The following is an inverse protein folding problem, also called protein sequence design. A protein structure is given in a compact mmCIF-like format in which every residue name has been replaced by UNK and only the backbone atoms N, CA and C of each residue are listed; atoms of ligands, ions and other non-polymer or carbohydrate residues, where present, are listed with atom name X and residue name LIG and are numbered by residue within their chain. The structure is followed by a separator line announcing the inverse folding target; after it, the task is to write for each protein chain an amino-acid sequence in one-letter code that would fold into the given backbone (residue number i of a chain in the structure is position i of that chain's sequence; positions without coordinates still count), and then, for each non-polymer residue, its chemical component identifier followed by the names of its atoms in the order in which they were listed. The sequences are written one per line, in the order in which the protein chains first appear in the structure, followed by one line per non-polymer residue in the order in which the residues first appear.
data_IF_057107279805
#
_entry.id   IF_057107279805
#
_cell.length_a   1.000
_cell.length_b   1.000
_cell.length_c   1.000
_cell.angle_alpha   90.00
_cell.angle_beta   90.00
_cell.angle_gamma   90.00
#
_symmetry.space_group_name_H-M   'P 1'
#
loop_
_entity.id
_entity.type
_entity.pdbx_description
1 polymer ?
#
# COMPACT_ATOMS: atom_id res chain seq x y z
N UNK A 1 -3.70 -31.33 43.85
CA UNK A 1 -3.44 -29.95 45.36
C UNK A 1 -4.16 -29.05 44.24
N UNK A 2 -4.91 -28.28 44.55
CA UNK A 2 -5.68 -27.17 45.48
C UNK A 2 -5.02 -26.01 45.37
N UNK A 3 -5.86 -25.05 45.04
CA UNK A 3 -6.60 -23.71 45.43
C UNK A 3 -5.45 -22.77 46.03
N UNK A 4 -6.04 -21.62 45.70
CA UNK A 4 -7.11 -20.30 45.74
C UNK A 4 -6.85 -19.25 44.85
N UNK A 5 -8.10 -19.08 43.98
CA UNK A 5 -9.41 -18.29 44.16
C UNK A 5 -8.91 -17.02 45.15
N UNK A 6 -8.84 -15.57 44.66
CA UNK A 6 -8.91 -14.27 45.43
C UNK A 6 -10.24 -14.01 44.40
N UNK A 7 -11.39 -13.45 44.65
CA UNK A 7 -12.79 -12.34 44.10
C UNK A 7 -12.68 -11.47 44.42
N UNK A 8 -13.43 -10.37 44.08
CA UNK A 8 -14.42 -9.31 44.60
C UNK A 8 -13.50 -8.01 44.32
N UNK A 9 -14.29 -7.34 43.64
CA UNK A 9 -15.68 -6.32 44.08
C UNK A 9 -16.11 -5.41 42.92
N UNK A 10 -17.46 -5.07 43.23
CA UNK A 10 -18.39 -5.03 42.65
C UNK A 10 -18.90 -3.27 42.54
N UNK A 11 -18.80 -2.17 42.36
CA UNK A 11 -19.87 -0.71 42.19
C UNK A 11 -20.71 -0.12 40.85
N UNK A 12 -21.13 0.09 41.29
CA UNK A 12 -22.62 0.98 40.47
C UNK A 12 -22.48 2.28 40.84
N UNK A 13 -23.46 3.13 39.47
CA UNK A 13 -24.25 4.24 39.45
C UNK A 13 -23.02 5.70 39.34
N UNK A 14 -23.43 6.56 38.22
CA UNK A 14 -24.86 7.42 38.48
C UNK A 14 -24.85 8.01 36.55
N UNK A 15 -26.09 8.06 36.99
CA UNK A 15 -26.64 8.85 35.80
C UNK A 15 -26.46 10.44 35.73
N UNK A 16 -26.21 10.93 34.72
CA UNK A 16 -26.46 12.77 35.41
C UNK A 16 -27.16 13.17 33.57
N UNK A 17 -27.98 13.15 33.35
CA UNK A 17 -28.85 13.96 32.34
C UNK A 17 -28.65 15.22 32.45
N UNK A 18 -27.60 16.08 30.96
CA UNK A 18 -27.72 17.32 30.88
C UNK A 18 -28.59 17.94 29.23
N UNK A 19 -29.92 18.13 29.79
CA UNK A 19 -30.80 18.10 28.70
C UNK A 19 -30.24 20.20 28.70
N UNK A 20 -29.81 21.14 27.48
CA UNK A 20 -30.35 22.21 27.34
C UNK A 20 -30.88 22.74 25.86
N UNK A 21 -32.03 22.20 26.30
CA UNK A 21 -32.87 22.70 25.28
C UNK A 21 -33.14 24.64 25.14
N UNK A 22 -32.62 25.04 23.91
CA UNK A 22 -32.32 26.50 23.54
C UNK A 22 -32.30 26.45 22.18
N UNK A 23 -33.27 26.27 21.78
CA UNK A 23 -33.88 26.55 20.17
C UNK A 23 -33.96 27.82 20.13
N UNK A 24 -33.22 28.60 19.91
CA UNK A 24 -33.64 30.29 19.22
C UNK A 24 -34.30 29.90 17.93
N UNK A 25 -35.78 30.38 17.90
CA UNK A 25 -36.20 30.79 16.32
C UNK A 25 -35.66 31.63 15.29
N UNK A 26 -34.56 30.82 14.70
CA UNK A 26 -34.31 31.93 13.39
C UNK A 26 -34.26 30.85 12.40
N UNK A 27 -35.34 30.84 11.86
CA UNK A 27 -35.49 29.70 10.13
C UNK A 27 -33.85 30.12 9.32
N UNK A 28 -32.90 29.27 9.12
CA UNK A 28 -32.08 28.98 8.06
C UNK A 28 -33.09 29.36 6.58
N UNK A 29 -32.35 30.08 6.17
CA UNK A 29 -32.43 30.48 4.54
C UNK A 29 -31.38 29.15 4.47
N UNK A 30 -32.28 28.25 3.14
CA UNK A 30 -31.39 27.14 2.38
C UNK A 30 -30.24 27.41 2.11
N UNK A 31 -29.34 27.14 2.64
CA UNK A 31 -28.25 26.95 2.06
C UNK A 31 -28.60 25.96 0.70
N UNK A 32 -28.13 26.69 -0.32
CA UNK A 32 -27.65 25.46 -1.40
C UNK A 32 -27.07 24.85 -1.02
N UNK A 33 -27.11 23.32 -0.77
CA UNK A 33 -26.03 22.79 -0.67
C UNK A 33 -24.86 22.35 -1.84
N UNK A 34 -24.39 23.16 -2.22
CA UNK A 34 -23.02 22.49 -3.36
C UNK A 34 -22.67 21.41 -2.47
N UNK A 35 -23.00 20.63 -2.59
CA UNK A 35 -22.75 18.34 -2.61
C UNK A 35 -21.05 19.33 -2.77
N UNK A 36 -20.32 18.51 -1.65
CA UNK A 36 -19.22 18.86 -2.03
C UNK A 36 -18.71 17.59 -3.19
N UNK A 37 -18.68 18.41 -4.33
CA UNK A 37 -18.08 17.36 -5.26
C UNK A 37 -17.03 16.79 -5.28
N UNK A 38 -17.17 15.79 -4.76
CA UNK A 38 -16.03 14.11 -4.70
C UNK A 38 -15.59 14.43 -5.47
N UNK A 39 -14.49 14.98 -5.43
CA UNK A 39 -13.74 14.88 -7.31
C UNK A 39 -13.00 13.37 -6.51
N UNK A 40 -14.06 12.75 -7.68
CA UNK A 40 -13.85 11.39 -7.79
C UNK A 40 -12.33 10.94 -7.92
N UNK A 41 -11.45 10.54 -7.01
CA UNK A 41 -10.01 9.98 -7.28
C UNK A 41 -9.93 9.43 -8.22
N UNK A 42 -10.41 9.22 -9.36
CA UNK A 42 -10.06 8.32 -10.46
C UNK A 42 -9.40 7.64 -9.95
N UNK A 43 -9.38 5.84 -9.61
CA UNK A 43 -8.54 5.11 -9.16
C UNK A 43 -7.48 5.18 -10.83
N UNK A 44 -5.97 5.26 -10.58
CA UNK A 44 -5.05 5.34 -11.50
C UNK A 44 -5.11 4.16 -12.41
N UNK A 45 -5.55 3.02 -11.21
CA UNK A 45 -5.49 1.69 -12.02
C UNK A 45 -6.45 1.26 -12.15
N UNK A 46 -7.47 1.95 -12.62
CA UNK A 46 -8.50 1.56 -13.12
C UNK A 46 -7.89 0.55 -14.22
N UNK A 47 -8.82 -0.81 -14.24
CA UNK A 47 -8.68 -1.79 -14.86
C UNK A 47 -7.16 -2.51 -15.11
N UNK A 48 -6.32 -2.27 -14.14
CA UNK A 48 -5.40 -2.84 -14.03
C UNK A 48 -5.18 -3.75 -12.80
N UNK A 49 -4.36 -5.13 -12.99
CA UNK A 49 -4.63 -6.38 -12.19
C UNK A 49 -3.00 -6.98 -12.30
N UNK A 50 -3.18 -6.36 -11.20
CA UNK A 50 -0.79 -6.54 -10.62
C UNK A 50 -0.91 -7.72 -10.97
N UNK A 51 -1.46 -8.68 -10.86
CA UNK A 51 -1.02 -10.80 -11.63
C UNK A 51 -1.01 -10.06 -13.42
N UNK A 52 -1.39 -9.83 -13.83
CA UNK A 52 -2.03 -9.65 -15.37
C UNK A 52 -0.38 -8.66 -15.84
N UNK A 53 -0.20 -7.47 -14.92
CA UNK A 53 0.95 -7.02 -15.57
C UNK A 53 2.28 -7.53 -15.11
N UNK A 54 2.40 -8.45 -14.17
CA UNK A 54 3.90 -9.28 -13.25
C UNK A 54 4.33 -9.86 -14.66
N UNK A 55 2.88 -11.06 -14.58
CA UNK A 55 3.02 -11.99 -15.51
C UNK A 55 3.32 -11.57 -17.13
N UNK A 56 2.71 -10.32 -17.70
CA UNK A 56 3.35 -9.71 -18.76
C UNK A 56 4.61 -9.57 -18.75
N UNK A 57 5.18 -8.89 -17.79
CA UNK A 57 6.35 -8.51 -17.33
C UNK A 57 7.68 -9.61 -17.63
N UNK A 58 7.19 -10.67 -16.45
CA UNK A 58 8.09 -11.65 -16.63
C UNK A 58 8.06 -12.96 -17.92
N UNK A 59 7.13 -12.35 -18.60
CA UNK A 59 7.65 -13.34 -19.72
C UNK A 59 8.25 -14.05 -20.62
N UNK A 60 8.82 -15.33 -21.03
CA UNK A 60 10.24 -15.55 -21.10
C UNK A 60 10.89 -15.30 -20.26
N UNK A 61 10.96 -14.82 -19.09
CA UNK A 61 11.83 -15.13 -18.13
C UNK A 61 12.12 -16.01 -17.01
N UNK A 62 11.48 -17.20 -17.44
CA UNK A 62 11.45 -18.39 -16.38
C UNK A 62 10.35 -18.61 -14.87
N UNK A 63 9.94 -17.25 -14.46
CA UNK A 63 8.94 -16.86 -13.60
C UNK A 63 7.89 -18.46 -13.65
N UNK A 64 7.57 -18.62 -12.59
CA UNK A 64 5.80 -19.23 -12.36
C UNK A 64 4.77 -18.18 -12.61
N UNK A 65 3.81 -18.61 -13.17
CA UNK A 65 2.55 -17.72 -12.95
C UNK A 65 2.70 -16.74 -11.43
N UNK A 66 2.28 -15.83 -11.53
CA UNK A 66 1.47 -15.05 -10.22
C UNK A 66 0.81 -15.11 -9.41
N UNK A 67 0.87 -15.45 -8.40
CA UNK A 67 -0.01 -15.42 -6.94
C UNK A 67 -0.62 -14.21 -6.74
N UNK A 68 -2.31 -14.15 -6.38
CA UNK A 68 -2.25 -12.82 -5.92
C UNK A 68 -2.47 -13.39 -3.73
N UNK A 69 -1.85 -12.72 -3.39
CA UNK A 69 -0.89 -12.97 -1.99
C UNK A 69 -1.88 -12.46 -0.92
N UNK A 70 -3.09 -11.33 -1.52
CA UNK A 70 -3.56 -10.50 -0.07
C UNK A 70 -5.06 -10.54 -1.16
N UNK A 71 -5.78 -9.65 -0.40
CA UNK A 71 -7.09 -8.82 -0.87
C UNK A 71 -7.08 -7.97 -1.69
N UNK A 72 -5.92 -7.45 -1.84
CA UNK A 72 -5.41 -6.12 -2.53
C UNK A 72 -5.32 -6.39 -3.85
N UNK A 73 -4.76 -5.36 -4.70
CA UNK A 73 -4.15 -5.54 -5.94
C UNK A 73 -2.50 -5.89 -6.01
N UNK A 74 -2.43 -6.85 -5.57
CA UNK A 74 -0.90 -7.58 -5.37
C UNK A 74 -0.41 -8.80 -5.98
N UNK A 75 0.41 -8.89 -6.20
CA UNK A 75 0.95 -10.26 -6.85
C UNK A 75 2.33 -10.61 -7.08
N UNK A 76 2.76 -11.90 -6.50
CA UNK A 76 3.89 -12.53 -6.49
C UNK A 76 4.36 -13.37 -7.63
N UNK A 77 5.53 -13.49 -8.16
CA UNK A 77 6.22 -14.16 -9.45
C UNK A 77 7.38 -15.12 -8.91
N UNK A 78 7.37 -16.40 -8.43
CA UNK A 78 8.55 -17.16 -8.56
C UNK A 78 9.20 -17.52 -9.27
N UNK A 79 10.62 -17.70 -9.47
CA UNK A 79 11.61 -18.04 -10.14
C UNK A 79 12.58 -18.93 -9.13
N UNK A 80 12.69 -20.11 -9.56
CA UNK A 80 13.93 -21.22 -8.99
C UNK A 80 15.15 -20.53 -9.32
N UNK A 81 16.30 -20.72 -8.28
CA UNK A 81 17.46 -20.27 -8.48
C UNK A 81 17.59 -18.65 -7.91
N UNK A 82 16.67 -18.25 -8.33
CA UNK A 82 16.76 -16.51 -8.01
C UNK A 82 15.98 -16.01 -7.01
N UNK A 83 14.73 -16.41 -7.05
CA UNK A 83 13.89 -15.63 -6.03
C UNK A 83 12.12 -15.36 -6.10
N UNK A 84 11.78 -14.51 -6.12
CA UNK A 84 10.85 -13.83 -6.26
C UNK A 84 10.09 -12.18 -6.89
N UNK A 85 9.53 -11.62 -8.13
CA UNK A 85 8.96 -10.65 -7.94
C UNK A 85 7.84 -10.80 -7.62
N UNK A 86 7.69 -9.59 -7.22
CA UNK A 86 6.57 -9.01 -6.47
C UNK A 86 5.92 -7.26 -7.23
N UNK A 87 4.88 -7.34 -7.23
CA UNK A 87 4.18 -5.99 -7.34
C UNK A 87 2.72 -5.52 -6.94
N UNK A 88 2.54 -4.44 -6.05
CA UNK A 88 1.34 -3.95 -5.79
C UNK A 88 1.10 -2.71 -6.59
N UNK A 89 -0.27 -2.69 -6.72
CA UNK A 89 -0.92 -1.42 -7.28
C UNK A 89 -1.22 -0.45 -6.30
N UNK A 90 -1.15 0.15 -5.76
CA UNK A 90 -1.92 0.95 -4.39
C UNK A 90 -2.78 1.98 -4.50
N UNK A 91 -3.71 2.11 -4.88
CA UNK A 91 -4.67 3.40 -5.23
C UNK A 91 -4.63 4.38 -4.09
N UNK A 92 -4.39 3.78 -2.81
CA UNK A 92 -5.04 4.48 -1.84
C UNK A 92 -3.86 4.90 -0.51
N UNK A 93 -2.46 4.71 -1.33
CA UNK A 93 -1.77 4.88 -0.26
C UNK A 93 -0.66 5.45 -0.89
N UNK A 94 0.45 6.95 -0.84
CA UNK A 94 1.40 7.52 -1.26
C UNK A 94 2.58 7.42 -0.78
N UNK A 95 3.37 7.59 -1.17
CA UNK A 95 5.13 7.71 -0.60
C UNK A 95 5.04 7.46 0.80
N UNK A 96 4.31 8.21 1.39
CA UNK A 96 4.47 9.44 3.03
C UNK A 96 4.33 8.11 3.30
N UNK A 97 2.68 7.31 3.35
CA UNK A 97 2.65 6.30 3.99
C UNK A 97 3.89 4.97 3.68
N UNK A 98 4.40 5.15 2.70
CA UNK A 98 5.50 4.16 2.70
C UNK A 98 6.89 4.50 3.24
N UNK A 99 7.23 5.55 3.70
CA UNK A 99 8.25 5.95 4.36
C UNK A 99 8.22 5.93 5.75
N UNK A 100 6.65 6.41 6.55
CA UNK A 100 6.36 5.63 8.08
C UNK A 100 6.60 4.69 8.11
N UNK A 101 6.28 3.45 7.58
CA UNK A 101 6.52 2.20 7.73
C UNK A 101 8.09 2.01 7.60
N UNK A 102 8.82 2.49 6.39
CA UNK A 102 10.27 2.43 6.08
C UNK A 102 11.04 3.41 6.36
N UNK A 103 11.28 3.75 7.38
CA UNK A 103 11.82 5.21 7.86
C UNK A 103 13.13 4.95 7.44
N UNK A 104 13.91 4.13 6.90
CA UNK A 104 15.17 4.12 6.67
C UNK A 104 15.27 4.23 5.24
N UNK A 105 14.20 4.07 4.19
CA UNK A 105 14.16 3.84 3.26
C UNK A 105 15.05 4.96 2.68
N UNK A 106 15.80 5.25 1.44
CA UNK A 106 16.05 6.16 0.50
C UNK A 106 15.63 7.04 -0.61
N UNK A 107 15.43 7.87 -0.96
CA UNK A 107 15.26 8.81 -2.20
C UNK A 107 15.73 8.14 -3.32
N UNK A 108 15.18 7.99 -4.51
CA UNK A 108 15.30 7.59 -5.63
C UNK A 108 14.57 8.02 -6.77
N UNK A 109 14.83 7.88 -7.67
CA UNK A 109 13.53 8.13 -8.94
C UNK A 109 13.33 6.71 -10.01
N UNK A 110 12.29 6.39 -10.63
CA UNK A 110 11.76 5.91 -11.49
C UNK A 110 11.35 6.41 -13.16
N UNK A 111 11.78 6.35 -13.61
CA UNK A 111 12.09 7.09 -15.16
C UNK A 111 11.09 8.63 -15.03
N UNK A 112 11.99 9.76 -13.97
CA UNK A 112 11.47 10.70 -13.69
C UNK A 112 9.86 10.84 -12.57
N UNK A 113 9.68 9.84 -11.76
CA UNK A 113 9.04 9.86 -10.92
C UNK A 113 9.77 9.84 -9.48
N UNK A 114 9.11 10.04 -8.64
CA UNK A 114 9.86 10.62 -6.95
C UNK A 114 9.38 8.69 -6.89
N UNK A 115 10.25 8.15 -6.28
CA UNK A 115 10.30 7.11 -5.67
C UNK A 115 11.43 7.14 -4.13
N UNK A 116 11.30 5.51 -3.62
CA UNK A 116 11.97 5.48 -2.57
C UNK A 116 12.21 3.78 -2.88
N UNK A 117 13.46 3.77 -2.17
CA UNK A 117 14.28 2.30 -2.43
C UNK A 117 13.99 2.15 -0.43
N UNK A 118 13.96 0.83 -0.14
CA UNK A 118 14.29 0.07 1.05
C UNK A 118 14.70 -0.91 0.35
N UNK A 119 15.62 -1.35 1.21
CA UNK A 119 16.63 -2.73 1.28
C UNK A 119 16.28 -3.10 2.59
N UNK A 120 16.22 -4.72 2.65
CA UNK A 120 16.00 -5.23 3.92
C UNK A 120 16.28 -6.66 4.02
N UNK A 121 16.69 -7.36 4.99
CA UNK A 121 17.66 -9.18 4.64
C UNK A 121 16.36 -9.65 3.91
N UNK A 122 15.31 -9.54 3.53
CA UNK A 122 14.54 -10.34 2.64
C UNK A 122 14.38 -9.98 0.78
N UNK A 123 15.18 -8.82 0.76
CA UNK A 123 14.90 -8.04 -0.30
C UNK A 123 15.39 -6.61 -0.33
N UNK A 124 14.35 -6.08 -1.55
CA UNK A 124 14.42 -5.22 -1.95
C UNK A 124 13.08 -3.90 -2.04
N UNK A 125 13.04 -3.04 -1.79
CA UNK A 125 11.49 -2.78 -2.31
C UNK A 125 11.38 -1.22 -3.58
N UNK A 126 11.18 -0.98 -4.42
CA UNK A 126 10.72 0.25 -4.83
C UNK A 126 9.41 0.83 -4.91
N UNK A 127 9.18 1.90 -4.21
CA UNK A 127 7.85 2.80 -4.23
C UNK A 127 8.04 4.10 -4.86
N UNK A 128 7.33 3.72 -5.73
CA UNK A 128 7.23 5.08 -6.79
C UNK A 128 5.60 5.44 -7.20
N UNK A 129 5.85 6.77 -6.64
CA UNK A 129 4.23 7.72 -6.92
C UNK A 129 3.82 7.67 -8.53
N UNK A 130 2.03 7.51 -8.16
CA UNK A 130 1.84 7.20 -9.25
C UNK A 130 0.83 8.31 -9.08
N UNK A 131 0.46 9.02 -8.04
CA UNK A 131 -0.61 10.26 -7.33
C UNK A 131 -0.07 10.70 -6.34
N UNK A 132 -0.73 11.62 -5.69
CA UNK A 132 -0.53 12.12 -4.33
C UNK A 132 -0.59 10.90 -2.98
N UNK A 133 -2.06 10.03 -3.52
CA UNK A 133 -2.81 9.09 -2.77
C UNK A 133 -2.06 7.61 -3.36
N UNK A 134 -1.35 7.49 -4.36
CA UNK A 134 -1.16 6.39 -5.03
C UNK A 134 0.39 6.00 -5.37
N UNK A 135 0.11 4.76 -5.06
CA UNK A 135 2.08 4.55 -5.57
C UNK A 135 1.74 2.82 -5.89
N UNK A 136 2.83 2.13 -6.60
CA UNK A 136 3.23 0.94 -7.37
C UNK A 136 4.19 0.82 -6.13
N UNK A 137 4.63 -0.74 -5.41
CA UNK A 137 5.31 -1.02 -4.96
C UNK A 137 6.01 -2.46 -6.06
N UNK A 138 7.11 -1.95 -6.50
CA UNK A 138 8.33 -3.01 -7.17
C UNK A 138 8.98 -4.01 -6.15
N UNK A 139 9.08 -5.12 -6.16
CA UNK A 139 9.35 -5.82 -5.23
C UNK A 139 10.57 -7.03 -5.79
N UNK A 140 11.77 -6.83 -5.38
CA UNK A 140 12.45 -8.07 -5.38
C UNK A 140 13.03 -9.25 -4.33
N UNK A 141 12.55 -10.30 -3.96
CA UNK A 141 12.92 -10.97 -3.15
C UNK A 141 14.14 -12.35 -3.32
N UNK A 142 15.05 -12.49 -2.74
CA UNK A 142 16.35 -13.32 -3.08
C UNK A 142 16.07 -14.19 -2.27
N UNK A 143 16.33 -15.98 -3.17
CA UNK A 143 16.14 -17.08 -2.48
C UNK A 143 17.53 -17.56 -1.26
N UNK A 144 18.52 -16.91 -2.15
CA UNK A 144 20.01 -16.95 -1.25
C UNK A 144 19.88 -15.63 -0.87
N UNK A 145 20.05 -15.64 0.38
CA UNK A 145 21.00 -14.30 1.58
C UNK A 145 22.16 -13.84 0.52
N UNK A 146 23.30 -14.03 0.20
CA UNK A 146 24.38 -13.48 -0.10
C UNK A 146 24.67 -13.03 -1.45
N UNK A 147 22.84 -13.48 -2.26
CA UNK A 147 22.71 -12.39 -3.64
C UNK A 147 21.82 -11.59 -2.94
N UNK A 148 21.51 -10.99 -2.07
CA UNK A 148 20.53 -9.84 -1.54
C UNK A 148 21.35 -8.31 -1.56
N UNK A 149 22.79 -8.66 -2.36
CA UNK A 149 22.87 -7.07 -3.13
C UNK A 149 22.39 -6.74 -4.57
N UNK A 150 22.07 -8.19 -5.08
CA UNK A 150 21.13 -7.33 -6.54
C UNK A 150 19.98 -7.58 -6.34
N UNK A 151 18.96 -7.51 -5.25
CA UNK A 151 17.64 -7.07 -5.29
C UNK A 151 16.83 -5.95 -5.41
N UNK A 152 18.17 -4.87 -5.41
CA UNK A 152 17.84 -3.40 -5.41
C UNK A 152 17.66 -3.25 -7.04
N UNK A 153 18.68 -3.62 -7.19
CA UNK A 153 19.03 -3.55 -8.73
C UNK A 153 17.93 -4.08 -9.71
N UNK A 154 17.79 -5.33 -9.51
CA UNK A 154 16.64 -5.80 -9.92
C UNK A 154 15.30 -5.70 -9.88
N UNK A 155 14.95 -4.97 -8.29
CA UNK A 155 13.99 -4.32 -8.06
C UNK A 155 13.41 -3.25 -9.29
N UNK A 156 14.64 -2.22 -9.29
CA UNK A 156 14.73 -0.98 -10.19
C UNK A 156 14.29 -1.55 -11.02
N UNK A 157 15.00 -2.16 -12.10
CA UNK A 157 14.59 -2.48 -13.41
C UNK A 157 13.26 -3.23 -13.86
N UNK A 158 12.38 -3.73 -12.38
CA UNK A 158 11.28 -4.26 -12.37
C UNK A 158 10.68 -2.78 -12.12
N UNK A 159 10.88 -1.86 -11.92
CA UNK A 159 9.80 -0.75 -11.44
C UNK A 159 10.02 0.12 -12.86
N UNK A 160 10.90 0.47 -13.39
CA UNK A 160 11.23 1.24 -14.62
C UNK A 160 10.36 0.78 -15.75
N UNK A 161 10.58 -0.91 -15.98
CA UNK A 161 9.45 -1.62 -16.66
C UNK A 161 7.87 -1.87 -16.39
N UNK A 162 7.31 -1.53 -15.27
CA UNK A 162 6.01 -1.48 -14.42
C UNK A 162 5.47 -0.06 -15.07
N UNK A 163 6.66 0.88 -14.56
CA UNK A 163 6.19 2.47 -14.73
C UNK A 163 6.16 2.78 -16.34
N UNK A 164 6.59 2.15 -17.17
CA UNK A 164 5.92 2.41 -19.32
C UNK A 164 4.89 1.71 -19.38
N UNK A 165 4.37 0.71 -18.00
CA UNK A 165 2.75 0.42 -18.41
C UNK A 165 1.46 0.88 -17.88
N UNK A 166 1.93 2.16 -16.62
CA UNK A 166 1.09 2.95 -16.29
C UNK A 166 0.29 4.34 -17.41
N UNK A 167 -0.79 4.20 -16.92
CA UNK A 167 -1.23 5.43 -17.82
C UNK A 167 0.12 6.97 -17.65
N UNK A 168 -0.01 7.52 -18.59
CA UNK A 168 0.69 8.86 -18.55
C UNK A 168 0.15 9.90 -17.45
N UNK A 169 0.94 10.56 -17.22
CA UNK A 169 0.95 11.88 -16.16
C UNK A 169 -0.12 13.14 -16.90
#
# INVERSE_FOLDING_TARGET
MSKKLAAITLACLTISAAACTSTVSGAPTPATSGVPTSTSTSDPFAGMVACQVLDELNSAQGFKPGDNISHRNECTATKSGLGSNGLALDPAQGLAAFKEVNPASVDTDVNGRRALQEQNPLGCTIAFEVGEHARVLAQMAMSMPERNAEACPLAHDLAERVEALLPER
#
